data_IF_986385032857
#
_entry.id   IF_986385032857
#
_cell.length_a   1.000
_cell.length_b   1.000
_cell.length_c   1.000
_cell.angle_alpha   90.00
_cell.angle_beta   90.00
_cell.angle_gamma   90.00
#
_symmetry.space_group_name_H-M   'P 1'
#
loop_
_entity.id
_entity.type
_entity.pdbx_description
1 polymer ?
#
# COMPACT_ATOMS: atom_id res chain seq x y z
N UNK A 1 -16.48 6.33 25.23
CA UNK A 1 -16.15 5.44 24.02
C UNK A 1 -15.15 4.56 24.97
N UNK A 2 -14.82 3.47 25.45
CA UNK A 2 -13.09 2.88 25.97
C UNK A 2 -12.35 2.70 24.54
N UNK A 3 -11.08 2.55 24.51
CA UNK A 3 -10.61 2.52 23.54
C UNK A 3 -9.25 1.02 23.90
N UNK A 4 -9.10 0.69 23.06
CA UNK A 4 -7.39 -0.48 23.18
C UNK A 4 -6.78 0.10 22.90
N UNK A 5 -5.43 0.31 23.56
CA UNK A 5 -4.26 0.75 22.76
C UNK A 5 -3.25 -0.42 22.86
N UNK A 6 -2.86 -0.82 21.71
CA UNK A 6 -1.91 -1.58 21.04
C UNK A 6 -0.47 -1.70 20.75
N UNK A 7 0.24 -1.82 21.55
CA UNK A 7 1.64 -1.20 21.55
C UNK A 7 2.75 -2.63 21.08
N UNK A 8 2.74 -2.64 19.89
CA UNK A 8 4.00 -3.57 18.85
C UNK A 8 5.19 -3.32 19.39
N UNK A 9 5.64 -2.39 19.49
CA UNK A 9 6.93 -2.09 19.81
C UNK A 9 7.30 -1.34 21.03
N UNK A 10 7.99 -1.68 22.04
CA UNK A 10 7.62 -0.55 23.36
C UNK A 10 7.97 -1.39 24.47
N UNK A 11 8.61 -0.77 25.66
CA UNK A 11 9.17 -1.19 26.64
C UNK A 11 8.11 -3.18 26.77
N UNK A 12 6.84 -2.85 27.06
CA UNK A 12 6.35 -4.22 27.28
C UNK A 12 5.28 -3.77 25.81
N UNK A 13 5.30 -4.95 25.19
CA UNK A 13 4.49 -5.11 23.73
C UNK A 13 2.96 -5.33 24.67
N UNK A 14 1.51 -5.55 23.30
CA UNK A 14 0.54 -6.37 24.20
C UNK A 14 -0.98 -5.14 24.21
N UNK A 15 -2.08 -5.49 24.31
CA UNK A 15 -3.11 -4.35 23.98
C UNK A 15 -3.55 -3.95 25.81
N UNK A 16 -3.42 -2.59 26.00
CA UNK A 16 -3.99 -1.95 27.47
C UNK A 16 -5.12 -1.07 26.93
N UNK A 17 -5.86 -1.06 28.40
CA UNK A 17 -6.81 -0.55 28.01
C UNK A 17 -7.25 0.81 28.86
N UNK A 18 -5.93 1.05 28.87
CA UNK A 18 -6.05 2.39 29.19
C UNK A 18 -4.87 3.53 28.58
N UNK A 19 -4.81 4.78 28.40
CA UNK A 19 -3.58 5.41 28.08
C UNK A 19 -2.66 5.69 28.78
N UNK A 20 -2.47 5.57 29.93
CA UNK A 20 -1.76 5.88 31.37
C UNK A 20 -0.63 4.73 31.05
N UNK A 21 -1.40 3.21 31.56
CA UNK A 21 -0.91 1.99 31.10
C UNK A 21 0.42 1.73 29.80
N UNK A 22 -0.30 2.22 28.58
CA UNK A 22 0.08 2.22 27.43
C UNK A 22 1.38 3.20 26.91
N UNK A 23 1.50 4.49 27.86
CA UNK A 23 2.17 5.58 27.53
C UNK A 23 3.25 4.95 28.36
N UNK A 24 3.20 4.34 29.54
CA UNK A 24 4.53 3.86 30.06
C UNK A 24 5.22 3.10 29.79
N UNK A 25 4.38 2.26 28.77
CA UNK A 25 5.50 1.46 27.70
C UNK A 25 5.85 2.12 26.47
N UNK A 26 5.75 3.09 25.88
CA UNK A 26 5.89 3.95 24.84
C UNK A 26 6.99 4.55 24.91
N UNK A 27 6.99 5.46 25.98
CA UNK A 27 7.36 6.78 26.36
C UNK A 27 8.83 6.47 26.90
N UNK A 28 9.63 7.46 26.28
CA UNK A 28 11.23 7.23 26.22
C UNK A 28 11.86 5.94 25.34
N UNK A 29 10.89 5.26 24.68
CA UNK A 29 11.58 3.98 24.28
C UNK A 29 11.54 4.31 22.27
N UNK A 30 12.61 4.43 22.10
CA UNK A 30 13.37 4.81 20.59
C UNK A 30 12.49 3.91 19.42
N UNK A 31 11.43 5.01 18.75
CA UNK A 31 10.94 3.96 18.16
C UNK A 31 9.75 2.98 18.09
N UNK A 32 9.18 3.34 19.18
CA UNK A 32 7.62 2.75 19.57
C UNK A 32 7.05 2.91 18.91
N UNK A 33 6.56 1.30 18.40
CA UNK A 33 5.18 1.50 17.64
C UNK A 33 3.98 0.82 18.29
N UNK A 34 2.85 2.08 18.09
CA UNK A 34 1.63 2.23 18.86
C UNK A 34 0.69 2.38 18.58
N UNK A 35 -0.59 2.08 18.65
CA UNK A 35 -2.24 2.88 18.00
C UNK A 35 -3.29 2.20 19.14
N UNK A 36 -3.79 3.25 19.16
CA UNK A 36 -5.34 3.35 19.52
C UNK A 36 -6.20 2.63 18.54
N UNK A 37 -7.43 1.76 19.05
CA UNK A 37 -8.33 1.02 17.94
C UNK A 37 -9.69 1.36 19.22
N UNK A 38 -11.26 0.80 18.15
CA UNK A 38 -12.11 1.04 18.84
C UNK A 38 -12.85 -0.57 19.21
N UNK A 39 -12.16 -1.18 18.52
CA UNK A 39 -12.39 -2.37 19.14
C UNK A 39 -11.10 -3.41 19.80
N UNK A 40 -11.41 -4.32 20.56
CA UNK A 40 -10.38 -5.34 20.45
C UNK A 40 -9.33 -6.03 19.34
N UNK A 41 -11.15 -6.74 18.54
CA UNK A 41 -9.90 -7.24 17.24
C UNK A 41 -9.00 -6.20 16.33
N UNK A 42 -9.57 -5.10 16.46
CA UNK A 42 -8.61 -4.32 15.41
C UNK A 42 -7.08 -4.43 16.20
N UNK A 43 -7.09 -4.30 17.51
CA UNK A 43 -5.98 -3.80 17.96
C UNK A 43 -4.93 -5.41 18.18
N UNK A 44 -5.94 -6.69 18.39
CA UNK A 44 -4.96 -7.66 18.05
C UNK A 44 -4.82 -7.87 16.47
N UNK A 45 -5.38 -7.49 15.30
CA UNK A 45 -4.66 -7.54 14.30
C UNK A 45 -3.34 -7.13 13.80
N UNK A 46 -3.78 -5.48 14.67
CA UNK A 46 -1.87 -4.63 14.79
C UNK A 46 -1.21 -5.52 15.07
N UNK A 47 -1.26 -6.21 16.19
CA UNK A 47 -0.01 -7.21 16.92
C UNK A 47 0.06 -8.26 15.84
N UNK A 48 -0.80 -8.82 15.42
CA UNK A 48 -0.39 -10.18 14.63
C UNK A 48 0.32 -9.85 13.27
N UNK A 49 0.07 -8.40 12.90
CA UNK A 49 0.84 -8.15 11.07
C UNK A 49 1.86 -8.47 11.97
N UNK A 50 3.13 -9.04 10.98
CA UNK A 50 4.50 -8.99 10.91
C UNK A 50 4.80 -8.48 10.13
N UNK A 51 5.75 -7.03 10.29
CA UNK A 51 6.71 -6.50 9.63
C UNK A 51 7.46 -6.72 8.62
N UNK A 52 7.36 -8.26 7.91
CA UNK A 52 8.26 -9.10 7.35
C UNK A 52 8.67 -8.11 6.43
N UNK A 53 9.66 -7.88 6.38
CA UNK A 53 11.20 -7.76 5.61
C UNK A 53 11.04 -8.96 4.18
N UNK A 54 10.58 -9.13 3.26
CA UNK A 54 10.68 -10.11 2.80
C UNK A 54 12.10 -9.36 1.67
N UNK A 55 13.82 -10.31 2.43
CA UNK A 55 14.62 -9.55 1.41
C UNK A 55 14.93 -10.77 0.38
N UNK A 56 14.04 -11.92 0.38
CA UNK A 56 13.75 -12.76 -0.53
C UNK A 56 12.87 -12.50 -1.73
N UNK A 57 12.58 -12.51 -2.92
CA UNK A 57 11.44 -12.22 -3.74
C UNK A 57 11.44 -13.55 -4.10
N UNK A 58 12.23 -14.56 -4.55
CA UNK A 58 11.89 -15.69 -5.01
C UNK A 58 10.96 -16.95 -4.10
N UNK A 59 10.69 -16.29 -3.03
CA UNK A 59 9.95 -17.49 -1.48
C UNK A 59 8.38 -16.62 -1.88
N UNK A 60 7.77 -16.11 -2.46
CA UNK A 60 6.69 -15.81 -2.27
C UNK A 60 5.80 -15.99 -2.96
N UNK A 61 4.97 -17.35 -2.38
CA UNK A 61 4.24 -18.22 -3.03
C UNK A 61 2.90 -17.77 -3.24
N UNK A 62 2.12 -18.21 -4.53
CA UNK A 62 1.38 -17.95 -5.67
C UNK A 62 1.20 -16.20 -6.30
N UNK A 63 -0.15 -15.88 -6.56
CA UNK A 63 0.09 -14.91 -7.43
C UNK A 63 0.91 -13.00 -6.42
N UNK A 64 1.75 -12.51 -6.85
CA UNK A 64 2.56 -11.16 -6.43
C UNK A 64 2.23 -10.12 -7.37
N UNK A 65 2.10 -9.08 -7.09
CA UNK A 65 2.58 -7.63 -7.66
C UNK A 65 3.22 -7.02 -7.41
N UNK A 66 4.40 -6.22 -8.42
CA UNK A 66 4.84 -4.87 -7.93
C UNK A 66 4.36 -3.85 -8.38
N UNK A 67 4.17 -2.69 -7.31
CA UNK A 67 3.69 -1.43 -8.22
C UNK A 67 4.54 -0.43 -8.15
N UNK A 68 4.56 0.68 -8.64
CA UNK A 68 4.80 1.85 -8.31
C UNK A 68 4.48 3.24 -8.94
N UNK A 69 4.12 4.60 -8.52
CA UNK A 69 3.79 5.48 -9.39
C UNK A 69 4.78 6.62 -9.49
N UNK A 70 4.90 7.87 -10.57
CA UNK A 70 5.58 8.56 -10.77
C UNK A 70 4.61 10.00 -11.09
N UNK A 71 5.60 10.98 -11.09
CA UNK A 71 4.59 12.24 -11.75
C UNK A 71 5.94 13.23 -12.22
N UNK A 72 5.14 13.66 -12.87
CA UNK A 72 5.82 14.92 -13.84
C UNK A 72 5.60 16.34 -13.23
N UNK A 73 5.64 17.25 -13.21
CA UNK A 73 5.44 18.69 -11.78
C UNK A 73 5.24 19.26 -13.10
N UNK A 74 5.58 19.67 -14.48
CA UNK A 74 5.51 20.39 -15.44
C UNK A 74 4.27 20.20 -16.12
N UNK A 75 3.67 19.31 -15.90
CA UNK A 75 2.48 18.80 -16.97
C UNK A 75 1.30 18.37 -16.21
N UNK A 76 1.73 18.06 -14.55
CA UNK A 76 0.62 17.74 -13.22
C UNK A 76 0.09 16.46 -14.15
N UNK A 77 0.58 15.55 -14.48
CA UNK A 77 0.28 14.22 -14.78
C UNK A 77 1.49 13.09 -14.16
N UNK A 78 0.48 12.18 -13.80
CA UNK A 78 0.66 11.15 -12.79
C UNK A 78 0.69 9.92 -13.84
N UNK A 79 1.25 8.64 -12.82
CA UNK A 79 1.69 7.66 -13.89
C UNK A 79 1.58 6.65 -12.97
N UNK A 80 1.26 5.60 -13.56
CA UNK A 80 1.44 4.22 -12.61
C UNK A 80 2.00 3.02 -13.25
N UNK A 81 2.58 2.33 -12.31
CA UNK A 81 3.37 0.65 -13.28
C UNK A 81 3.39 -0.24 -12.48
N UNK A 82 2.45 -1.21 -12.79
CA UNK A 82 2.27 -2.70 -12.36
C UNK A 82 3.05 -4.05 -13.37
N UNK A 83 3.24 -4.52 -12.04
CA UNK A 83 3.90 -6.10 -12.82
C UNK A 83 3.26 -7.50 -11.74
N UNK A 84 2.79 -7.85 -12.26
CA UNK A 84 1.77 -9.19 -12.15
C UNK A 84 2.35 -10.61 -12.42
N UNK A 85 2.64 -11.55 -11.33
CA UNK A 85 3.40 -12.33 -11.35
C UNK A 85 2.39 -13.53 -11.28
N UNK A 86 2.33 -14.75 -11.68
CA UNK A 86 1.66 -16.40 -11.70
C UNK A 86 2.14 -16.96 -12.03
N UNK A 87 2.64 -17.77 -11.51
CA UNK A 87 3.82 -18.92 -11.59
C UNK A 87 4.79 -18.12 -12.48
N UNK A 88 4.96 -18.71 -13.92
CA UNK A 88 5.83 -18.26 -14.55
C UNK A 88 5.30 -17.06 -15.63
N UNK A 89 4.67 -16.81 -15.67
CA UNK A 89 4.00 -15.62 -16.43
C UNK A 89 4.24 -14.46 -15.67
N UNK A 90 4.56 -13.02 -16.37
CA UNK A 90 4.30 -11.87 -15.62
C UNK A 90 3.72 -11.33 -16.66
N UNK A 91 2.79 -10.01 -16.30
CA UNK A 91 2.12 -9.42 -16.90
C UNK A 91 2.13 -7.97 -16.51
N UNK A 92 2.49 -6.77 -17.46
CA UNK A 92 3.23 -6.02 -17.44
C UNK A 92 2.02 -4.81 -17.79
N UNK A 93 1.29 -3.86 -16.72
CA UNK A 93 0.48 -2.74 -16.97
C UNK A 93 1.29 -1.31 -16.83
N UNK A 94 0.45 -0.51 -17.35
CA UNK A 94 0.96 0.71 -17.14
C UNK A 94 -0.14 2.01 -17.48
N UNK A 95 -0.34 2.97 -16.67
CA UNK A 95 -1.59 4.09 -16.76
C UNK A 95 -1.04 5.34 -16.74
N UNK A 96 -1.94 6.61 -17.05
CA UNK A 96 -1.36 8.17 -16.21
C UNK A 96 -2.81 8.49 -16.29
N UNK A 97 -2.95 9.52 -15.70
CA UNK A 97 -3.70 10.48 -15.27
C UNK A 97 -3.44 11.94 -14.93
N UNK A 98 -4.10 13.23 -15.22
CA UNK A 98 -4.08 14.12 -14.61
C UNK A 98 -5.46 15.14 -13.97
N UNK A 99 -6.38 13.94 -13.23
CA UNK A 99 -7.04 14.79 -12.29
C UNK A 99 -6.67 15.26 -11.48
N UNK A 100 -6.74 16.57 -11.38
CA UNK A 100 -6.34 17.42 -10.22
C UNK A 100 -6.64 17.44 -8.63
N UNK A 101 -7.78 16.69 -8.56
CA UNK A 101 -8.55 15.93 -7.20
C UNK A 101 -7.43 14.96 -6.98
N UNK A 102 -6.99 14.34 -7.80
CA UNK A 102 -5.60 13.11 -7.56
C UNK A 102 -4.05 13.68 -7.67
N UNK A 103 -3.95 14.67 -8.57
CA UNK A 103 -2.61 14.93 -8.40
C UNK A 103 -2.30 15.78 -7.55
N UNK A 104 -3.09 16.41 -6.69
CA UNK A 104 -2.01 16.83 -5.44
C UNK A 104 -1.53 15.63 -4.87
N UNK A 105 -1.62 14.41 -4.73
CA UNK A 105 -0.86 13.28 -4.21
C UNK A 105 0.33 13.19 -4.99
N UNK A 106 0.74 13.92 -6.05
CA UNK A 106 1.54 13.27 -7.23
C UNK A 106 1.57 12.14 -7.13
N UNK A 107 3.08 11.42 -7.30
CA UNK A 107 3.35 10.11 -7.25
C UNK A 107 2.64 9.25 -6.24
N UNK A 108 2.01 9.63 -5.42
CA UNK A 108 1.41 8.52 -4.53
C UNK A 108 -0.20 8.43 -4.82
N UNK A 109 -0.40 9.21 -6.22
CA UNK A 109 -2.11 9.12 -6.98
C UNK A 109 -1.86 8.16 -7.76
N UNK A 110 -0.47 8.06 -8.58
CA UNK A 110 0.20 6.70 -9.40
C UNK A 110 -0.13 5.25 -8.72
N UNK A 111 0.81 5.34 -6.98
CA UNK A 111 0.44 4.27 -6.43
C UNK A 111 -0.41 3.91 -6.42
N UNK A 112 -1.58 4.39 -5.58
CA UNK A 112 -2.83 4.58 -5.31
C UNK A 112 -3.88 3.76 -6.76
N UNK A 113 -3.29 4.49 -7.64
CA UNK A 113 -4.03 3.54 -9.22
C UNK A 113 -3.75 2.61 -9.17
N UNK A 114 -2.45 2.19 -9.21
CA UNK A 114 -1.49 0.85 -9.63
C UNK A 114 -1.99 -0.22 -8.44
N UNK A 115 -2.14 -0.10 -7.15
CA UNK A 115 -2.91 -0.79 -5.84
C UNK A 115 -4.39 -1.12 -6.07
N UNK A 116 -5.27 -0.01 -6.60
CA UNK A 116 -6.39 -0.16 -6.91
C UNK A 116 -6.74 -1.48 -8.06
N UNK A 117 -6.02 -1.01 -9.47
CA UNK A 117 -5.74 -2.04 -10.22
C UNK A 117 -5.60 -3.50 -9.89
N UNK A 118 -4.54 -4.13 -9.37
CA UNK A 118 -4.26 -5.27 -9.00
C UNK A 118 -4.68 -6.06 -8.20
N UNK A 119 -5.82 -4.98 -6.91
CA UNK A 119 -6.72 -5.28 -6.40
C UNK A 119 -7.90 -5.68 -7.18
N UNK A 120 -8.27 -5.14 -8.22
CA UNK A 120 -9.27 -5.55 -9.13
C UNK A 120 -9.11 -6.78 -10.04
N UNK A 121 -7.94 -6.43 -10.30
CA UNK A 121 -7.10 -7.34 -11.40
C UNK A 121 -7.48 -8.65 -10.48
N UNK A 122 -6.88 -9.38 -8.81
CA UNK A 122 -7.41 -10.17 -8.41
C UNK A 122 -8.75 -10.86 -8.37
N UNK A 123 -9.48 -9.74 -7.97
CA UNK A 123 -11.16 -10.25 -7.83
C UNK A 123 -12.02 -10.47 -9.48
N UNK A 124 -11.46 -9.86 -10.47
CA UNK A 124 -11.64 -10.14 -12.09
C UNK A 124 -11.22 -11.57 -12.36
N UNK A 125 -10.06 -11.67 -11.57
CA UNK A 125 -9.36 -13.48 -12.11
C UNK A 125 -9.40 -14.23 -11.09
N UNK A 126 -10.58 -14.07 -10.09
CA UNK A 126 -11.25 -14.82 -8.85
C UNK A 126 -9.78 -15.45 -8.27
N UNK A 127 -9.13 -14.20 -7.89
CA UNK A 127 -7.58 -15.17 -7.21
C UNK A 127 -8.10 -14.76 -5.59
N UNK A 128 -7.62 -15.90 -4.99
CA UNK A 128 -8.07 -16.09 -3.48
C UNK A 128 -6.98 -15.03 -2.28
N UNK A 129 -5.93 -15.25 -2.89
CA UNK A 129 -4.65 -14.24 -2.15
C UNK A 129 -3.69 -13.59 -3.08
N UNK A 130 -3.39 -12.68 -2.98
CA UNK A 130 -2.46 -12.05 -4.20
C UNK A 130 -1.57 -11.17 -2.46
N UNK A 131 0.17 -10.81 -3.52
CA UNK A 131 0.64 -10.20 -2.41
C UNK A 131 1.30 -8.93 -3.06
N UNK A 132 0.95 -7.57 -2.61
CA UNK A 132 1.16 -6.50 -3.02
C UNK A 132 2.49 -6.18 -2.36
N UNK A 133 3.53 -5.67 -3.38
CA UNK A 133 4.94 -5.25 -3.37
C UNK A 133 4.73 -3.75 -3.66
N UNK A 134 5.04 -2.34 -2.73
CA UNK A 134 5.11 -1.25 -2.68
C UNK A 134 6.15 -0.39 -2.25
N UNK A 135 6.62 0.71 -2.35
CA UNK A 135 7.70 1.49 -1.45
C UNK A 135 7.15 2.62 -0.54
N UNK A 136 5.96 3.24 -0.70
CA UNK A 136 5.38 4.13 0.02
C UNK A 136 4.39 3.36 1.13
N UNK A 137 4.65 3.76 2.40
CA UNK A 137 3.79 3.36 3.52
C UNK A 137 2.43 3.77 3.73
N UNK A 138 1.53 4.49 2.88
CA UNK A 138 0.12 4.53 2.66
C UNK A 138 -0.31 3.60 2.18
N UNK A 139 0.10 2.80 1.13
CA UNK A 139 -0.94 2.02 0.67
C UNK A 139 -1.45 0.95 1.58
N UNK A 140 -0.24 0.45 2.11
CA UNK A 140 -1.07 -0.66 3.26
C UNK A 140 -1.55 0.44 4.64
N UNK A 141 -1.39 0.95 5.29
CA UNK A 141 -1.50 1.99 6.54
C UNK A 141 -3.20 2.53 6.12
N UNK A 142 -3.37 3.22 4.59
CA UNK A 142 -4.86 3.77 4.97
C UNK A 142 -5.74 2.56 4.73
N UNK A 143 -5.35 1.42 3.84
CA UNK A 143 -6.12 0.15 3.57
C UNK A 143 -6.48 -0.47 4.90
N UNK A 144 -5.70 -0.95 5.73
CA UNK A 144 -5.70 -1.35 6.91
C UNK A 144 -6.26 -0.64 8.39
N UNK A 145 -6.19 0.99 7.79
CA UNK A 145 -7.15 1.79 8.91
C UNK A 145 -5.61 2.06 9.58
N UNK A 146 -4.27 1.92 9.93
CA UNK A 146 -3.55 2.81 10.46
C UNK A 146 -3.57 4.02 10.13
N UNK A 147 -3.56 4.25 9.17
CA UNK A 147 -3.60 6.18 8.80
C UNK A 147 -4.98 6.60 8.85
N UNK A 148 -5.76 7.74 8.73
CA UNK A 148 -6.47 8.72 8.69
C UNK A 148 -6.96 8.99 7.23
N UNK A 149 -7.73 8.36 6.54
CA UNK A 149 -7.77 9.37 5.21
C UNK A 149 -8.81 10.76 4.96
N UNK A 150 -7.68 11.49 4.86
CA UNK A 150 -8.45 12.95 4.85
C UNK A 150 -8.81 13.81 3.59
N UNK A 151 -8.76 12.81 2.42
CA UNK A 151 -8.56 13.66 1.30
C UNK A 151 -9.50 12.39 0.72
N UNK A 152 -10.92 12.85 -0.30
CA UNK A 152 -11.72 12.27 -1.55
C UNK A 152 -11.39 11.40 -1.57
N UNK A 153 -10.22 11.01 -2.19
CA UNK A 153 -9.38 10.06 -3.13
C UNK A 153 -8.93 9.15 -2.17
N UNK A 154 -8.53 9.35 -0.57
CA UNK A 154 -7.60 8.57 -0.15
C UNK A 154 -9.03 7.85 0.52
N UNK A 155 -10.06 8.29 0.62
CA UNK A 155 -11.23 7.71 1.43
C UNK A 155 -11.76 6.63 0.57
N UNK A 156 -11.70 7.14 -1.19
CA UNK A 156 -12.45 6.31 -2.29
C UNK A 156 -11.48 5.19 -2.09
N UNK A 157 -9.96 5.49 -2.04
CA UNK A 157 -8.71 3.46 -2.22
C UNK A 157 -8.90 2.90 -0.84
N UNK A 158 -9.63 3.44 0.69
CA UNK A 158 -9.99 2.98 1.95
C UNK A 158 -11.25 2.42 1.58
N UNK A 159 -12.34 2.51 0.85
CA UNK A 159 -13.62 2.21 0.56
C UNK A 159 -13.32 1.05 -0.71
N UNK A 160 -12.51 1.16 -1.21
CA UNK A 160 -12.46 -0.19 -2.27
C UNK A 160 -11.74 -1.48 -1.71
N UNK A 161 -10.43 -0.76 -1.08
CA UNK A 161 -10.45 -2.03 -0.14
C UNK A 161 -11.19 -2.62 0.14
N UNK A 162 -12.31 -2.14 1.25
CA UNK A 162 -13.14 -2.82 2.26
C UNK A 162 -13.94 -3.84 1.61
N UNK A 163 -14.09 -3.15 0.25
CA UNK A 163 -14.67 -4.60 -0.32
C UNK A 163 -14.48 -5.65 -0.86
N UNK A 164 -12.75 -5.02 -1.44
CA UNK A 164 -11.68 -5.95 -2.00
C UNK A 164 -11.49 -7.34 -0.87
N UNK A 165 -11.20 -6.81 0.34
CA UNK A 165 -10.76 -7.67 1.46
C UNK A 165 -11.79 -8.26 1.61
N UNK A 166 -12.96 -8.25 1.08
CA UNK A 166 -14.12 -9.47 1.39
C UNK A 166 -13.91 -10.80 0.35
N UNK A 167 -13.45 -10.68 -0.76
CA UNK A 167 -13.14 -11.53 -1.66
C UNK A 167 -11.79 -12.07 -1.29
N UNK A 168 -10.79 -11.65 -1.58
CA UNK A 168 -9.65 -11.46 -1.94
C UNK A 168 -8.98 -11.11 -0.50
N UNK A 169 -7.92 -12.13 -0.15
CA UNK A 169 -6.53 -11.83 1.26
C UNK A 169 -5.81 -11.09 0.05
N UNK A 170 -5.69 -9.74 0.40
CA UNK A 170 -4.29 -8.91 0.08
C UNK A 170 -3.01 -9.25 1.00
N UNK A 171 -1.87 -9.46 1.08
CA UNK A 171 -1.06 -9.13 1.74
C UNK A 171 0.31 -8.19 1.30
N UNK A 172 -0.01 -7.48 2.18
CA UNK A 172 0.88 -6.22 2.10
C UNK A 172 2.61 -6.15 2.21
N UNK A 173 3.64 -6.13 1.38
CA UNK A 173 5.33 -5.77 1.51
C UNK A 173 5.77 -4.74 0.90
N UNK A 174 5.89 -3.69 1.82
CA UNK A 174 6.93 -2.95 1.61
C UNK A 174 8.01 -3.28 1.33
N UNK A 175 8.07 -2.61 0.23
CA UNK A 175 10.01 -2.67 -0.13
C UNK A 175 10.58 -1.29 -0.19
N UNK A 176 12.33 -1.52 0.34
CA UNK A 176 12.45 -0.25 0.15
C UNK A 176 12.79 0.22 -1.58
N UNK A 177 12.65 1.47 -2.01
CA UNK A 177 12.75 2.24 -3.60
C UNK A 177 14.49 2.03 -3.94
N UNK A 178 14.85 1.43 -5.24
CA UNK A 178 16.19 1.50 -5.57
C UNK A 178 17.09 0.72 -4.85
N UNK A 179 16.27 -1.00 -4.62
CA UNK A 179 17.17 -1.62 -3.86
C UNK A 179 17.81 -3.15 -4.61
N UNK A 180 17.68 -2.13 -6.29
CA UNK A 180 18.35 -3.31 -7.24
C UNK A 180 17.06 -4.73 -7.62
N UNK A 181 16.18 -4.58 -7.28
CA UNK A 181 15.23 -5.14 -7.59
C UNK A 181 14.60 -5.29 -8.92
N UNK A 182 14.85 -5.89 -9.66
CA UNK A 182 14.44 -6.09 -11.20
C UNK A 182 13.02 -5.72 -11.56
N UNK A 183 12.04 -6.38 -10.32
CA UNK A 183 10.63 -5.83 -10.77
C UNK A 183 10.24 -4.32 -10.54
N UNK A 184 11.01 -4.07 -9.27
CA UNK A 184 11.11 -2.83 -8.80
C UNK A 184 11.74 -1.96 -10.00
N UNK A 185 12.50 -1.87 -10.50
CA UNK A 185 12.77 -1.22 -11.79
C UNK A 185 12.05 -0.95 -12.88
N UNK A 186 11.52 -2.18 -13.32
CA UNK A 186 10.11 -2.40 -14.13
C UNK A 186 9.25 -1.21 -13.84
N UNK A 187 8.53 -1.57 -12.83
CA UNK A 187 7.48 -0.79 -12.41
C UNK A 187 7.54 1.14 -12.50
N UNK A 188 9.03 1.17 -11.64
CA UNK A 188 9.24 2.31 -11.92
C UNK A 188 9.44 3.03 -13.69
N UNK A 189 9.87 2.26 -14.40
CA UNK A 189 10.26 2.36 -15.90
C UNK A 189 8.65 2.87 -16.65
N UNK A 190 7.51 1.68 -16.33
CA UNK A 190 6.60 1.54 -16.90
C UNK A 190 5.42 2.66 -16.20
N UNK A 191 5.77 3.66 -14.86
CA UNK A 191 5.11 4.46 -14.62
C UNK A 191 5.74 6.06 -15.52
N UNK A 192 7.00 5.91 -15.26
CA UNK A 192 7.54 7.08 -16.53
C UNK A 192 7.15 7.15 -17.83
N UNK A 193 6.84 5.45 -18.44
CA UNK A 193 6.58 5.61 -19.24
C UNK A 193 5.28 6.01 -19.61
N UNK A 194 4.19 5.59 -19.16
CA UNK A 194 2.71 5.96 -19.13
C UNK A 194 2.97 7.38 -19.21
N UNK A 195 3.21 8.12 -18.39
CA UNK A 195 3.66 9.77 -18.15
C UNK A 195 3.77 10.36 -19.86
N UNK A 196 5.14 9.77 -20.43
CA UNK A 196 5.67 9.84 -21.76
C UNK A 196 4.31 9.98 -23.32
N UNK A 197 3.60 8.39 -22.97
CA UNK A 197 2.62 7.95 -23.48
C UNK A 197 1.25 9.15 -23.42
N UNK A 198 1.11 9.70 -22.35
CA UNK A 198 -0.15 10.32 -22.08
C UNK A 198 0.29 11.89 -22.79
N UNK A 199 1.72 12.16 -22.50
CA UNK A 199 1.64 13.53 -23.06
C UNK A 199 1.55 13.78 -24.39
N UNK A 200 2.12 12.68 -24.92
CA UNK A 200 1.98 12.66 -27.09
C UNK A 200 0.41 12.41 -27.29
N UNK A 201 -0.12 11.45 -26.61
CA UNK A 201 -1.46 10.97 -26.88
C UNK A 201 -2.36 12.61 -26.76
N UNK A 202 -2.17 13.05 -25.53
CA UNK A 202 -2.68 14.40 -25.33
C UNK A 202 -2.24 15.79 -26.14
N UNK A 203 -1.50 15.95 -27.02
CA UNK A 203 -0.72 16.68 -27.52
C UNK A 203 -0.98 17.34 -28.95
N UNK A 204 -1.94 16.42 -29.63
CA UNK A 204 -2.66 16.01 -30.95
C UNK A 204 -3.97 17.01 -30.78
#
# INVERSE_FOLDING_TARGET
MAKFYAVKKGKKTGIFSTWDECKEQVTGFKGAVYKSFKTLSEAEAFLERNEEKIENIEEVDGVYAYIDGSFDRVSGIYGSGVVIVDGDKKYEYKHAGNREDYAQLHNVAGELEAAKFVMWYAVDKKIKEITLFYDYQGIEAWAVGDWKANLPYTQDYVKFYSKVKMAVKVNFVKVKAHTGIELNEVVDKLAKEAIEQFKKENTK
#
